data_IF_904114828373
#
_entry.id   IF_904114828373
#
_cell.length_a   1.000
_cell.length_b   1.000
_cell.length_c   1.000
_cell.angle_alpha   90.00
_cell.angle_beta   90.00
_cell.angle_gamma   90.00
#
_symmetry.space_group_name_H-M   'P 1'
#
loop_
_entity.id
_entity.type
_entity.pdbx_description
1 polymer ?
#
# COMPACT_ATOMS: atom_id res chain seq x y z
N UNK A 1 -29.96 -44.51 2.93
CA UNK A 1 -28.49 -44.19 1.48
C UNK A 1 -28.42 -42.58 1.70
N UNK A 2 -27.14 -42.59 2.61
CA UNK A 2 -26.58 -41.29 3.02
C UNK A 2 -25.73 -40.63 2.10
N UNK A 3 -26.45 -39.29 1.59
CA UNK A 3 -25.79 -38.43 0.85
C UNK A 3 -25.45 -37.72 1.29
N UNK A 4 -23.54 -38.09 1.19
CA UNK A 4 -22.22 -37.20 1.75
C UNK A 4 -22.46 -35.84 1.12
N UNK A 5 -22.87 -34.40 1.16
CA UNK A 5 -22.96 -33.32 1.21
C UNK A 5 -21.13 -33.16 1.74
N UNK A 6 -20.09 -33.29 1.15
CA UNK A 6 -18.78 -32.77 1.70
C UNK A 6 -18.83 -31.04 1.68
N UNK A 7 -19.24 -30.84 2.43
CA UNK A 7 -19.32 -29.23 2.76
C UNK A 7 -18.13 -28.03 2.47
N UNK A 8 -18.55 -27.14 1.50
CA UNK A 8 -17.86 -26.12 1.18
C UNK A 8 -17.57 -25.11 1.99
N UNK A 9 -16.73 -25.56 3.00
CA UNK A 9 -15.98 -24.39 4.27
C UNK A 9 -15.61 -23.39 3.45
N UNK A 10 -16.29 -22.08 3.03
CA UNK A 10 -15.53 -20.80 2.61
C UNK A 10 -15.24 -20.59 4.27
N UNK A 11 -13.92 -20.57 4.38
CA UNK A 11 -13.04 -20.21 5.62
C UNK A 11 -13.51 -18.71 5.75
N UNK A 12 -14.87 -18.18 6.58
CA UNK A 12 -14.94 -16.59 6.58
C UNK A 12 -13.86 -16.18 7.88
N UNK A 13 -12.91 -15.19 7.47
CA UNK A 13 -12.75 -14.78 8.32
C UNK A 13 -10.96 -14.92 8.97
N UNK A 14 -10.02 -15.14 8.32
CA UNK A 14 -8.68 -14.80 8.29
C UNK A 14 -8.07 -14.06 7.38
N UNK A 15 -8.05 -12.48 7.50
CA UNK A 15 -7.01 -11.58 6.03
C UNK A 15 -6.03 -12.51 5.67
N UNK A 16 -6.12 -13.45 4.72
CA UNK A 16 -5.43 -13.94 3.83
C UNK A 16 -4.51 -13.17 3.25
N UNK A 17 -3.40 -12.24 3.31
CA UNK A 17 -3.33 -11.27 2.51
C UNK A 17 -2.07 -12.53 1.09
N UNK A 18 -2.90 -12.57 0.13
CA UNK A 18 -1.90 -12.88 -1.50
C UNK A 18 -1.32 -12.46 -1.91
N UNK A 19 -0.40 -12.71 -2.31
CA UNK A 19 0.33 -11.66 -3.60
C UNK A 19 -0.02 -11.61 -4.82
N UNK A 20 -1.45 -12.47 -5.32
CA UNK A 20 -2.54 -12.13 -6.06
C UNK A 20 -3.62 -11.25 -5.74
N UNK A 21 -3.60 -10.63 -4.21
CA UNK A 21 -4.59 -9.35 -4.03
C UNK A 21 -3.19 -8.40 -4.13
N UNK A 22 -1.92 -8.04 -4.04
CA UNK A 22 -0.92 -6.97 -4.16
C UNK A 22 -1.38 -6.79 -5.50
N UNK A 23 -1.12 -7.73 -6.25
CA UNK A 23 -0.82 -7.51 -8.13
C UNK A 23 -2.23 -7.32 -8.46
N UNK A 24 -3.48 -7.34 -7.51
CA UNK A 24 -4.70 -7.05 -7.99
C UNK A 24 -4.77 -5.27 -7.84
N UNK A 25 -4.82 -5.22 -6.51
CA UNK A 25 -4.40 -4.24 -5.99
C UNK A 25 -3.83 -3.00 -6.99
N UNK A 26 -2.39 -3.28 -7.48
CA UNK A 26 -1.54 -2.46 -8.27
C UNK A 26 -2.35 -2.08 -9.67
N UNK A 27 -2.94 -3.45 -10.24
CA UNK A 27 -3.43 -3.19 -11.61
C UNK A 27 -4.49 -2.40 -11.63
N UNK A 28 -5.44 -2.46 -10.43
CA UNK A 28 -6.77 -1.42 -9.97
C UNK A 28 -6.34 -0.03 -10.23
N UNK A 29 -5.08 0.06 -9.34
CA UNK A 29 -4.54 1.60 -9.82
C UNK A 29 -4.03 2.14 -10.73
N UNK A 30 -3.36 1.30 -11.22
CA UNK A 30 -3.11 1.79 -13.33
C UNK A 30 -4.50 1.75 -14.13
N UNK A 31 -5.21 0.97 -13.42
CA UNK A 31 -6.77 1.18 -14.27
C UNK A 31 -7.59 2.02 -14.04
N UNK A 32 -7.49 2.96 -12.91
CA UNK A 32 -8.39 4.17 -12.17
C UNK A 32 -7.07 5.10 -12.30
N UNK A 33 -7.16 6.09 -13.27
CA UNK A 33 -7.05 7.23 -12.63
C UNK A 33 -7.02 8.01 -11.70
N UNK A 34 -8.16 8.67 -11.46
CA UNK A 34 -8.55 9.01 -9.56
C UNK A 34 -7.59 8.03 -9.14
N UNK A 35 -7.82 7.01 -8.87
CA UNK A 35 -7.42 6.40 -7.60
C UNK A 35 -5.35 6.59 -7.61
N UNK A 36 -5.05 6.45 -8.83
CA UNK A 36 -3.49 6.77 -8.27
C UNK A 36 -3.24 8.00 -8.29
N UNK A 37 -3.90 8.97 -8.04
CA UNK A 37 -3.84 10.09 -8.08
C UNK A 37 -3.89 10.51 -6.71
N UNK A 38 -5.12 9.66 -5.93
CA UNK A 38 -5.09 9.95 -4.47
C UNK A 38 -3.69 9.32 -3.98
N UNK A 39 -3.45 8.03 -4.36
CA UNK A 39 -2.25 7.42 -4.14
C UNK A 39 -1.12 8.27 -3.82
N UNK A 40 -0.87 9.13 -5.02
CA UNK A 40 0.67 10.25 -5.41
C UNK A 40 0.48 10.99 -4.29
N UNK A 41 -0.42 11.83 -3.79
CA UNK A 41 -1.18 12.71 -3.13
C UNK A 41 -0.77 12.18 -1.69
N UNK A 42 -1.52 10.94 -1.28
CA UNK A 42 -0.91 10.20 0.09
C UNK A 42 1.05 10.14 -0.13
N UNK A 43 0.96 9.59 -0.78
CA UNK A 43 2.85 10.00 -0.48
C UNK A 43 3.52 10.53 -0.50
N UNK A 44 3.03 11.91 -1.33
CA UNK A 44 3.60 13.05 -1.05
C UNK A 44 3.55 13.91 0.38
N UNK A 45 2.67 13.52 1.08
CA UNK A 45 2.44 13.92 2.42
C UNK A 45 3.08 13.34 3.68
N UNK A 46 3.08 11.56 2.97
CA UNK A 46 4.47 11.21 3.94
C UNK A 46 5.98 11.41 3.73
N UNK A 47 6.28 12.20 2.53
CA UNK A 47 7.67 12.95 1.76
C UNK A 47 7.63 14.37 2.27
N UNK A 48 7.04 15.14 2.32
CA UNK A 48 7.19 16.14 3.17
C UNK A 48 6.94 15.92 4.78
N UNK A 49 6.56 15.37 5.38
CA UNK A 49 6.65 14.81 6.68
C UNK A 49 7.78 14.54 7.49
N UNK A 50 9.19 14.23 6.17
CA UNK A 50 10.44 13.90 6.78
C UNK A 50 10.55 12.06 6.92
N UNK A 51 9.25 11.66 6.63
CA UNK A 51 8.77 10.06 7.55
C UNK A 51 9.89 9.16 7.05
N UNK A 52 10.40 9.39 5.56
CA UNK A 52 11.35 8.44 4.93
C UNK A 52 13.13 8.66 5.64
N UNK A 53 13.16 9.76 6.29
CA UNK A 53 14.33 9.65 7.20
C UNK A 53 14.24 8.79 8.16
N UNK A 54 13.26 8.19 9.14
CA UNK A 54 13.63 7.18 9.49
C UNK A 54 13.72 5.86 8.91
N UNK A 55 14.55 4.88 9.61
CA UNK A 55 14.80 3.74 9.50
C UNK A 55 13.76 2.55 8.98
N UNK A 56 14.03 2.04 7.68
CA UNK A 56 13.30 1.34 7.42
C UNK A 56 12.19 1.70 6.50
N UNK A 57 11.59 2.99 6.53
CA UNK A 57 10.33 3.69 6.00
C UNK A 57 10.54 3.71 4.80
N UNK A 58 11.47 3.51 3.99
CA UNK A 58 11.70 3.79 2.58
C UNK A 58 11.65 2.62 2.13
N UNK A 59 11.82 1.33 2.72
CA UNK A 59 11.64 -0.23 2.25
C UNK A 59 10.27 -0.87 2.21
N UNK A 60 8.97 0.16 2.78
CA UNK A 60 7.85 -0.37 2.98
C UNK A 60 7.07 -0.65 1.59
N UNK A 61 6.67 -1.43 0.98
CA UNK A 61 5.56 -1.85 0.46
C UNK A 61 4.28 -1.57 0.48
N UNK A 62 3.40 -1.14 -1.25
CA UNK A 62 2.18 -1.40 -0.65
C UNK A 62 1.26 -2.41 -0.18
N UNK A 63 0.60 -2.39 0.06
CA UNK A 63 -0.44 -4.15 0.77
C UNK A 63 -1.72 -3.76 -0.07
N UNK A 64 -2.20 -2.77 0.78
CA UNK A 64 -3.59 -2.53 0.03
C UNK A 64 -3.56 -0.80 0.26
N UNK A 65 -4.66 -0.28 -0.93
CA UNK A 65 -5.37 0.79 -0.74
C UNK A 65 -4.70 1.86 -2.21
N UNK A 66 -4.91 3.16 -2.53
CA UNK A 66 -5.64 3.49 -1.64
C UNK A 66 -7.43 3.53 -0.82
N UNK A 67 -7.52 2.94 0.05
CA UNK A 67 -9.53 3.05 0.33
C UNK A 67 -9.67 4.75 0.47
N UNK A 68 -10.66 4.88 -0.28
CA UNK A 68 -11.59 6.59 -0.24
C UNK A 68 -12.52 6.57 0.03
N UNK A 69 -12.43 7.04 1.82
CA UNK A 69 -13.58 7.33 2.38
C UNK A 69 -14.24 8.50 2.66
N UNK A 70 -15.14 9.30 3.67
CA UNK A 70 -15.58 10.03 3.46
C UNK A 70 -14.81 11.11 3.72
N UNK A 71 -13.99 11.21 4.95
CA UNK A 71 -13.27 12.00 5.22
C UNK A 71 -11.77 11.63 5.56
N UNK A 72 -11.33 10.35 5.30
CA UNK A 72 -9.84 9.86 4.90
C UNK A 72 -9.60 9.00 4.02
N UNK A 73 -8.35 9.05 4.03
CA UNK A 73 -7.89 7.90 2.88
C UNK A 73 -6.88 6.57 3.78
N UNK A 74 -7.30 5.24 3.83
CA UNK A 74 -6.32 4.78 4.32
C UNK A 74 -5.89 3.97 3.41
N UNK A 75 -4.33 3.76 3.63
CA UNK A 75 -2.99 2.71 3.22
C UNK A 75 -3.08 1.73 3.78
N UNK A 76 -2.21 0.47 3.64
CA UNK A 76 -1.73 -0.30 4.53
C UNK A 76 -0.81 -1.05 3.82
N UNK A 77 0.93 -0.95 4.28
CA UNK A 77 2.02 -0.99 3.71
C UNK A 77 2.30 -1.98 4.79
N UNK A 78 3.70 -3.16 4.11
CA UNK A 78 4.24 -4.01 4.51
C UNK A 78 5.76 -3.71 4.26
N UNK A 79 5.89 -4.60 5.46
CA UNK A 79 7.90 -4.84 5.78
C UNK A 79 8.17 -6.37 6.06
N UNK A 80 9.15 -6.81 5.67
CA UNK A 80 9.88 -8.17 6.21
C UNK A 80 9.68 -8.11 7.81
N UNK A 81 9.62 -9.16 8.59
CA UNK A 81 9.63 -9.13 9.82
C UNK A 81 10.59 -8.11 10.81
N UNK A 82 12.04 -8.55 10.33
CA UNK A 82 12.74 -8.57 10.29
C UNK A 82 12.92 -6.55 10.31
N UNK A 83 12.47 -5.94 9.57
CA UNK A 83 12.61 -4.76 8.86
C UNK A 83 11.39 -3.92 9.44
N UNK A 84 11.40 -4.09 10.44
CA UNK A 84 9.91 -3.06 11.46
C UNK A 84 10.40 -1.79 11.03
N UNK A 85 9.62 -0.78 10.25
CA UNK A 85 9.64 0.68 10.46
C UNK A 85 9.59 1.09 11.66
N UNK A 86 11.04 2.31 11.60
CA UNK A 86 10.80 2.99 13.33
C UNK A 86 9.92 3.78 13.30
N UNK A 87 9.22 3.09 14.40
CA UNK A 87 7.95 3.77 15.19
C UNK A 87 7.85 5.11 15.26
N UNK A 88 9.22 6.22 15.00
CA UNK A 88 9.66 7.55 15.26
C UNK A 88 8.74 8.69 14.02
N UNK A 89 8.88 7.61 12.83
CA UNK A 89 8.34 8.22 11.62
C UNK A 89 6.59 8.06 11.36
N UNK A 90 6.29 7.22 12.44
CA UNK A 90 4.74 7.27 12.50
C UNK A 90 4.24 8.29 13.21
N UNK A 91 5.13 8.47 13.99
CA UNK A 91 4.95 9.53 14.87
C UNK A 91 4.24 10.91 14.34
N UNK A 92 5.65 10.90 13.55
CA UNK A 92 5.19 11.82 12.35
C UNK A 92 3.81 12.67 12.18
N UNK A 93 3.26 11.44 11.87
CA UNK A 93 2.38 11.28 10.96
C UNK A 93 0.96 11.43 12.13
N UNK A 94 1.28 10.64 13.34
CA UNK A 94 0.00 10.81 14.33
C UNK A 94 0.18 12.44 14.97
N UNK A 95 1.01 12.95 14.91
CA UNK A 95 1.33 14.52 15.50
C UNK A 95 0.38 15.45 14.27
N UNK A 96 0.54 14.88 13.39
CA UNK A 96 -0.18 15.82 12.49
C UNK A 96 -1.75 15.16 11.90
N UNK A 97 -2.65 14.20 12.83
CA UNK A 97 -3.69 13.99 12.85
C UNK A 97 -4.41 12.59 12.23
N UNK A 98 -3.01 12.02 11.67
CA UNK A 98 -3.19 10.73 10.98
C UNK A 98 -3.61 9.52 12.03
N UNK A 99 -3.85 8.43 11.86
CA UNK A 99 -4.12 7.48 12.69
C UNK A 99 -2.88 6.08 11.97
N UNK A 100 -2.56 5.63 12.93
CA UNK A 100 -1.64 4.79 12.35
C UNK A 100 -1.17 3.99 13.31
N UNK A 101 -1.25 2.55 12.51
CA UNK A 101 -1.44 1.18 13.66
C UNK A 101 -0.37 0.11 13.21
N UNK A 102 0.56 -0.50 14.09
CA UNK A 102 1.14 -1.58 13.35
C UNK A 102 0.44 -2.87 14.15
N UNK A 103 0.97 -4.04 13.16
CA UNK A 103 -0.10 -5.31 13.04
C UNK A 103 1.53 -6.45 12.28
N UNK A 104 1.19 -7.74 13.06
CA UNK A 104 1.82 -8.98 12.95
C UNK A 104 0.83 -9.80 12.02
N UNK A 105 1.95 -9.88 10.16
CA UNK A 105 0.75 -10.64 10.10
C UNK A 105 1.72 -11.73 8.61
N UNK A 106 0.97 -12.76 8.04
CA UNK A 106 1.60 -13.34 6.80
C UNK A 106 1.50 -13.22 5.78
N UNK A 107 1.97 -13.28 5.06
CA UNK A 107 2.25 -12.96 3.73
C UNK A 107 2.59 -14.19 2.97
N UNK A 108 1.22 -14.90 2.02
CA UNK A 108 1.44 -16.11 1.65
C UNK A 108 2.10 -15.66 0.48
N UNK A 109 3.21 -16.24 -0.14
CA UNK A 109 4.17 -16.59 -1.77
C UNK A 109 3.40 -17.98 -2.48
N UNK A 110 3.62 -17.93 -3.41
CA UNK A 110 3.28 -18.83 -4.22
C UNK A 110 5.05 -19.14 -4.14
N UNK A 111 5.45 -20.51 -4.02
CA UNK A 111 7.34 -21.10 -4.19
C UNK A 111 6.62 -20.69 -5.50
N UNK A 112 8.14 -20.59 -6.10
CA UNK A 112 8.99 -20.66 -7.66
C UNK A 112 8.96 -22.71 -7.85
N UNK A 113 8.54 -22.89 -8.46
CA UNK A 113 9.02 -24.49 -9.08
C UNK A 113 10.28 -24.75 -9.19
N UNK A 114 11.51 -25.36 -8.41
CA UNK A 114 12.41 -26.11 -8.58
C UNK A 114 12.51 -27.49 -9.42
N UNK A 115 11.84 -28.25 -8.88
CA UNK A 115 11.57 -29.59 -8.52
C UNK A 115 10.33 -30.10 -8.19
N UNK A 116 9.90 -31.82 -8.24
CA UNK A 116 9.25 -32.68 -8.36
C UNK A 116 8.57 -32.52 -6.90
N UNK A 117 9.12 -31.76 -5.82
CA UNK A 117 8.94 -31.88 -4.34
C UNK A 117 8.32 -30.09 -4.16
N UNK A 118 8.53 -29.20 -5.23
CA UNK A 118 7.64 -28.09 -4.65
C UNK A 118 6.54 -27.86 -4.96
N UNK A 119 5.34 -29.39 -5.80
CA UNK A 119 4.57 -29.14 -6.33
C UNK A 119 3.63 -29.74 -5.41
N UNK A 120 2.30 -29.20 -5.11
CA UNK A 120 1.32 -29.35 -4.22
C UNK A 120 1.37 -31.50 -4.05
N UNK A 121 0.46 -32.21 -3.55
CA UNK A 121 0.45 -33.44 -3.94
C UNK A 121 -1.01 -33.56 -4.81
N UNK A 122 -0.39 -33.62 -6.38
CA UNK A 122 -1.87 -34.11 -7.03
C UNK A 122 -1.69 -33.08 -7.85
N UNK A 123 -1.25 -31.85 -7.67
CA UNK A 123 -1.47 -30.84 -8.68
C UNK A 123 -0.04 -30.03 -9.70
N UNK A 124 -0.40 -29.36 -10.31
CA UNK A 124 1.01 -29.18 -10.84
C UNK A 124 1.01 -27.60 -10.35
N UNK A 125 0.44 -26.82 -9.12
CA UNK A 125 0.44 -25.91 -8.14
C UNK A 125 1.76 -25.83 -7.43
N UNK A 126 2.34 -24.96 -7.35
CA UNK A 126 3.49 -24.60 -6.64
C UNK A 126 2.79 -24.57 -5.14
N UNK A 127 3.66 -25.24 -3.61
CA UNK A 127 3.72 -25.32 -2.30
C UNK A 127 2.96 -24.05 -2.44
N UNK A 128 2.89 -23.21 -1.37
CA UNK A 128 2.46 -21.74 -0.94
C UNK A 128 3.09 -21.36 0.56
N UNK A 129 4.27 -20.97 0.92
CA UNK A 129 5.11 -20.51 1.89
C UNK A 129 4.36 -19.49 2.53
N UNK A 130 4.19 -19.58 3.85
CA UNK A 130 4.17 -17.92 4.50
C UNK A 130 5.14 -16.99 4.70
N UNK A 131 5.35 -15.67 4.74
CA UNK A 131 6.49 -15.26 5.14
C UNK A 131 6.11 -13.77 6.34
N UNK A 132 6.36 -13.79 7.63
CA UNK A 132 6.22 -13.21 8.55
C UNK A 132 5.91 -11.82 8.31
N UNK A 133 5.60 -10.93 8.21
CA UNK A 133 5.79 -9.55 7.82
C UNK A 133 5.11 -8.68 9.46
N UNK A 134 5.50 -7.30 9.04
CA UNK A 134 5.00 -6.09 9.46
C UNK A 134 4.08 -5.90 8.76
N UNK A 135 2.49 -4.74 9.20
CA UNK A 135 1.56 -4.16 8.41
C UNK A 135 1.52 -2.91 9.40
N UNK A 136 2.06 -1.80 8.66
CA UNK A 136 1.59 -0.24 8.83
C UNK A 136 0.10 -0.02 8.21
N UNK A 137 -0.92 0.08 9.11
CA UNK A 137 -1.60 0.96 8.49
C UNK A 137 -2.32 2.48 8.77
N UNK A 138 -2.23 3.32 7.99
CA UNK A 138 -2.04 4.94 7.75
C UNK A 138 -3.41 4.97 7.65
N UNK A 139 -4.28 5.50 8.13
CA UNK A 139 -5.41 6.37 8.21
C UNK A 139 -5.24 8.14 7.98
N UNK A 140 -4.96 8.46 6.93
CA UNK A 140 -5.13 10.07 6.93
C UNK A 140 -6.34 10.69 6.76
N UNK A 141 -6.37 12.02 7.24
CA UNK A 141 -7.50 13.14 6.91
C UNK A 141 -7.28 13.52 5.94
N UNK A 142 -8.44 13.51 4.87
CA UNK A 142 -8.41 14.07 3.38
C UNK A 142 -8.43 15.81 3.16
N UNK A 143 -8.16 16.61 4.62
CA UNK A 143 -7.51 17.88 4.83
C UNK A 143 -6.36 18.35 5.40
N UNK A 144 -5.47 17.20 5.65
CA UNK A 144 -4.05 17.16 5.47
C UNK A 144 -3.53 16.72 4.21
N UNK A 145 -4.05 15.82 3.19
CA UNK A 145 -3.81 15.81 1.83
C UNK A 145 -4.05 17.25 1.16
N UNK A 146 -5.10 17.82 1.01
CA UNK A 146 -5.47 19.29 0.80
C UNK A 146 -4.49 20.01 0.98
N UNK A 147 -3.82 20.37 2.62
CA UNK A 147 -3.26 21.46 2.30
C UNK A 147 -1.09 20.92 1.96
N UNK A 148 -1.37 20.10 1.97
CA UNK A 148 0.24 19.69 0.93
C UNK A 148 0.46 19.72 -0.59
N UNK A 149 -1.23 20.01 -0.97
CA UNK A 149 -1.68 20.00 -2.48
C UNK A 149 -1.30 21.50 -2.60
N UNK A 150 -1.50 22.42 -1.82
CA UNK A 150 -1.62 23.73 -2.23
C UNK A 150 -0.38 24.42 -1.92
N UNK A 151 0.72 23.85 -1.02
CA UNK A 151 1.72 24.40 -0.70
C UNK A 151 2.68 24.86 -1.64
N UNK A 152 2.59 23.73 -3.10
CA UNK A 152 3.39 23.70 -3.93
C UNK A 152 2.66 24.32 -5.54
N UNK A 153 1.11 24.60 -5.68
CA UNK A 153 0.55 25.24 -6.34
C UNK A 153 1.13 26.51 -6.63
N UNK A 154 1.83 26.69 -6.22
CA UNK A 154 2.06 28.80 -5.88
C UNK A 154 3.60 28.87 -6.99
N UNK A 155 4.43 28.20 -6.50
CA UNK A 155 5.84 28.12 -7.47
C UNK A 155 5.48 27.67 -8.54
N UNK A 156 5.05 26.02 -9.24
CA UNK A 156 5.31 25.25 -10.09
C UNK A 156 4.32 25.89 -11.02
N UNK A 157 3.04 26.53 -10.76
CA UNK A 157 2.15 27.23 -12.03
C UNK A 157 3.02 28.32 -12.38
N UNK A 158 3.92 29.41 -11.78
CA UNK A 158 4.73 30.26 -12.04
C UNK A 158 5.59 30.06 -13.14
N UNK A 159 6.28 28.95 -12.89
CA UNK A 159 7.21 28.62 -13.63
C UNK A 159 6.70 28.31 -15.02
N UNK A 160 5.93 27.26 -15.11
CA UNK A 160 5.24 26.87 -16.01
C UNK A 160 4.32 27.30 -16.65
N UNK A 161 4.23 29.15 -15.94
CA UNK A 161 3.53 29.94 -16.95
C UNK A 161 4.56 30.71 -17.46
N UNK A 162 5.85 31.09 -16.50
CA UNK A 162 6.77 31.88 -17.37
C UNK A 162 7.78 30.86 -18.32
N UNK A 163 7.67 29.92 -18.62
CA UNK A 163 8.32 29.03 -19.48
C UNK A 163 7.41 29.12 -20.93
N UNK A 164 6.12 28.89 -20.72
CA UNK A 164 5.02 29.91 -21.94
C UNK A 164 5.10 30.35 -22.33
N UNK A 165 5.13 31.67 -21.65
CA UNK A 165 4.95 33.52 -21.74
C UNK A 165 6.51 33.60 -22.95
N UNK A 166 7.46 32.58 -22.48
CA UNK A 166 8.83 32.76 -23.28
C UNK A 166 8.82 32.00 -24.37
N UNK A 167 8.08 31.02 -24.55
CA UNK A 167 7.95 30.23 -25.74
C UNK A 167 7.25 31.01 -26.70
N UNK A 168 5.88 31.29 -26.26
CA UNK A 168 5.20 32.64 -27.42
C UNK A 168 5.53 33.98 -27.30
N UNK A 169 7.03 33.89 -27.08
CA UNK A 169 7.49 35.50 -27.35
C UNK A 169 8.82 35.16 -28.24
N UNK A 170 9.04 34.11 -29.05
CA UNK A 170 9.90 33.74 -30.05
C UNK A 170 8.89 33.51 -31.26
#
# INVERSE_FOLDING_TARGET
MSINYYSIFIHKYTSMHDVLDIIRNVQDLYSLSPTLGILKDFERVVDELDVYVFKNWDEGELLSGPKDHRHFVECSFMWPMDKMPDPQGGKRLTDKGCKVTYAKDTLFKPRPIKGPEDYRPGTTKGRIDGHPIWVVNIRMPKELIGNFKHGQDIETTVDYQAAQDAANAS
#
